data_IF_754370111197
#
_entry.id   IF_754370111197
#
_cell.length_a   1.000
_cell.length_b   1.000
_cell.length_c   1.000
_cell.angle_alpha   90.00
_cell.angle_beta   90.00
_cell.angle_gamma   90.00
#
_symmetry.space_group_name_H-M   'P 1'
#
loop_
_entity.id
_entity.type
_entity.pdbx_description
1 polymer ?
#
# COMPACT_ATOMS: atom_id res chain seq x y z
N UNK A 1 11.35 12.87 13.73
CA UNK A 1 10.19 13.28 13.11
C UNK A 1 9.58 13.96 13.34
N UNK A 2 8.55 13.97 12.08
CA UNK A 2 8.14 15.30 11.51
C UNK A 2 7.04 14.98 11.11
N UNK A 3 5.85 16.32 11.52
CA UNK A 3 4.07 15.81 10.87
C UNK A 3 4.19 15.12 9.72
N UNK A 4 4.77 16.00 8.74
CA UNK A 4 4.71 15.02 7.60
C UNK A 4 5.34 13.77 7.50
N UNK A 5 6.27 13.58 8.15
CA UNK A 5 6.06 11.85 8.15
C UNK A 5 5.34 11.12 9.34
N UNK A 6 5.07 11.20 10.50
CA UNK A 6 4.09 11.18 10.82
C UNK A 6 2.55 10.58 10.06
N UNK A 7 2.21 11.95 9.21
CA UNK A 7 1.06 11.47 8.15
C UNK A 7 1.17 10.44 6.91
N UNK A 8 2.42 10.26 6.45
CA UNK A 8 2.90 9.50 5.98
C UNK A 8 2.61 7.97 6.18
N UNK A 9 3.54 8.18 7.43
CA UNK A 9 3.19 6.77 8.22
C UNK A 9 1.56 6.26 8.26
N UNK A 10 0.95 7.13 9.20
CA UNK A 10 -0.75 6.52 9.20
C UNK A 10 -1.27 6.08 7.41
N UNK A 11 -0.89 7.15 6.37
CA UNK A 11 -1.33 6.78 4.70
C UNK A 11 -1.30 5.51 4.58
N UNK A 12 0.09 4.81 4.63
CA UNK A 12 0.71 3.79 4.38
C UNK A 12 0.09 2.39 5.36
N UNK A 13 0.17 2.80 6.14
CA UNK A 13 -0.48 1.53 7.45
C UNK A 13 -2.35 1.53 6.98
N UNK A 14 -2.59 2.83 6.70
CA UNK A 14 -4.17 2.46 6.60
C UNK A 14 -4.26 1.92 5.16
N UNK A 15 -3.87 2.40 4.04
CA UNK A 15 -3.97 1.43 2.85
C UNK A 15 -3.40 -0.19 2.88
N UNK A 16 -2.26 -0.09 3.85
CA UNK A 16 -2.19 -1.31 4.03
C UNK A 16 -3.00 -2.38 4.70
N UNK A 17 -3.90 -1.93 5.27
CA UNK A 17 -4.94 -2.10 5.94
C UNK A 17 -6.09 -2.44 5.18
N UNK A 18 -6.55 -1.89 4.22
CA UNK A 18 -7.31 -1.84 3.17
C UNK A 18 -6.85 -2.95 2.32
N UNK A 19 -5.91 -3.67 1.96
CA UNK A 19 -4.87 -4.59 1.25
C UNK A 19 -5.43 -6.05 1.76
N UNK A 20 -5.71 -5.63 3.09
CA UNK A 20 -5.48 -6.94 3.78
C UNK A 20 -7.34 -7.52 4.03
N UNK A 21 -7.75 -6.13 4.45
CA UNK A 21 -9.62 -6.30 4.82
C UNK A 21 -10.14 -6.88 3.46
N UNK A 22 -9.92 -5.89 2.43
CA UNK A 22 -10.82 -5.80 1.26
C UNK A 22 -10.18 -6.08 -0.06
N UNK A 23 -10.43 -7.42 -0.33
CA UNK A 23 -10.37 -7.90 -2.02
C UNK A 23 -10.56 -6.97 -2.91
N UNK A 24 -11.24 -6.49 -2.83
CA UNK A 24 -11.42 -5.05 -4.06
C UNK A 24 -10.24 -4.30 -4.31
N UNK A 25 -9.34 -4.01 -3.39
CA UNK A 25 -8.13 -2.79 -3.41
C UNK A 25 -6.98 -3.75 -3.81
N UNK A 26 -6.83 -5.14 -3.86
CA UNK A 26 -6.13 -5.82 -4.48
C UNK A 26 -6.24 -5.69 -6.15
N UNK A 27 -7.21 -5.70 -6.56
CA UNK A 27 -7.65 -5.89 -8.10
C UNK A 27 -7.31 -3.72 -8.90
N UNK A 28 -7.26 -3.21 -8.03
CA UNK A 28 -6.96 -1.85 -7.89
C UNK A 28 -5.03 -1.44 -8.53
N UNK A 29 -4.85 -1.02 -9.65
CA UNK A 29 -3.55 -0.24 -9.96
C UNK A 29 -2.87 0.27 -9.40
N UNK A 30 -1.44 0.59 -8.94
CA UNK A 30 -0.68 1.43 -8.16
C UNK A 30 -0.69 2.42 -8.23
N UNK A 31 -1.14 3.30 -9.69
CA UNK A 31 -1.38 4.51 -9.73
C UNK A 31 -2.43 4.77 -9.01
N UNK A 32 -3.94 4.32 -9.03
CA UNK A 32 -5.11 4.55 -8.04
C UNK A 32 -4.74 4.64 -6.35
N UNK A 33 -4.37 3.24 -6.02
CA UNK A 33 -3.48 2.93 -4.68
C UNK A 33 -2.68 4.35 -4.42
N UNK A 34 -1.74 4.67 -5.36
CA UNK A 34 -1.07 5.71 -4.79
C UNK A 34 -1.75 7.22 -4.49
N UNK A 35 -2.93 7.81 -5.32
CA UNK A 35 -4.08 8.48 -5.11
C UNK A 35 -4.62 8.58 -3.93
N UNK A 36 -5.62 7.26 -3.82
CA UNK A 36 -5.90 6.96 -2.99
C UNK A 36 -5.72 7.25 -1.40
N UNK A 37 -3.81 7.15 -1.21
CA UNK A 37 -2.73 7.43 -0.33
C UNK A 37 -2.58 8.61 0.16
N UNK A 38 -3.10 9.58 -0.98
CA UNK A 38 -2.84 11.00 -0.97
C UNK A 38 -1.34 11.53 -1.44
N UNK A 39 -0.67 10.65 -2.99
CA UNK A 39 0.43 10.83 -2.88
C UNK A 39 0.76 11.29 -4.24
N UNK A 40 1.46 12.07 -4.91
CA UNK A 40 1.29 12.57 -6.07
C UNK A 40 1.72 11.64 -6.95
N UNK A 41 2.89 10.90 -6.96
CA UNK A 41 3.11 9.81 -7.67
C UNK A 41 3.12 8.26 -7.51
N UNK A 42 3.59 7.59 -8.64
CA UNK A 42 3.73 6.26 -8.00
C UNK A 42 4.86 5.61 -7.26
N UNK A 43 5.28 6.51 -7.79
CA UNK A 43 7.15 6.21 -7.43
C UNK A 43 7.72 6.00 -5.85
N UNK A 44 6.81 7.48 -5.29
CA UNK A 44 6.72 8.17 -3.83
C UNK A 44 5.96 7.03 -3.36
N UNK A 45 5.02 6.53 -3.57
CA UNK A 45 4.07 5.84 -3.27
C UNK A 45 4.57 4.64 -2.65
N UNK A 46 5.66 4.01 -4.00
CA UNK A 46 5.93 2.94 -3.77
C UNK A 46 7.46 3.04 -2.87
N UNK A 47 7.96 3.83 -3.37
CA UNK A 47 9.54 3.95 -1.87
C UNK A 47 8.93 3.52 -0.56
N UNK A 48 7.96 4.69 -0.45
CA UNK A 48 7.00 4.61 1.25
C UNK A 48 6.37 3.44 1.92
N UNK A 49 5.54 2.97 0.84
CA UNK A 49 5.47 1.64 0.90
C UNK A 49 6.67 0.43 1.26
N UNK A 50 7.59 0.63 0.37
CA UNK A 50 8.57 -0.61 0.94
C UNK A 50 9.38 0.50 2.05
N UNK A 51 9.39 1.50 2.59
CA UNK A 51 10.13 1.80 3.56
C UNK A 51 9.49 1.54 5.09
N UNK A 52 7.68 1.40 5.09
CA UNK A 52 6.94 1.15 5.70
C UNK A 52 7.02 -0.42 6.29
N UNK A 53 6.69 -1.03 5.06
CA UNK A 53 5.95 -2.67 5.41
C UNK A 53 7.30 -3.44 4.76
N UNK A 54 8.38 -3.25 4.65
CA UNK A 54 9.77 -4.10 4.32
C UNK A 54 9.57 -4.30 3.08
N UNK A 55 8.16 -4.71 2.21
CA UNK A 55 8.38 -4.66 0.68
C UNK A 55 7.36 -4.03 -0.14
N UNK A 56 7.92 -4.08 -1.61
CA UNK A 56 6.96 -3.39 -2.40
C UNK A 56 5.57 -3.72 -3.02
N UNK A 57 4.83 -2.63 -2.91
CA UNK A 57 3.22 -2.76 -2.99
C UNK A 57 2.50 -3.85 -4.09
N UNK A 58 3.35 -3.96 -4.98
CA UNK A 58 3.13 -5.01 -6.22
C UNK A 58 3.51 -6.69 -5.37
N UNK A 59 4.30 -6.62 -5.02
CA UNK A 59 4.80 -7.90 -4.50
C UNK A 59 4.05 -8.00 -3.16
N UNK A 60 3.69 -7.15 -2.41
CA UNK A 60 2.16 -7.44 -1.37
C UNK A 60 1.14 -7.66 -1.94
N UNK A 61 0.56 -6.96 -2.73
CA UNK A 61 -0.46 -7.56 -3.61
C UNK A 61 -0.59 -9.08 -3.74
N UNK A 62 0.56 -9.61 -4.69
CA UNK A 62 1.06 -10.60 -5.33
C UNK A 62 0.57 -11.62 -3.71
N UNK A 63 1.23 -11.77 -2.94
CA UNK A 63 1.61 -12.16 -1.87
C UNK A 63 0.10 -12.41 -1.22
N UNK A 64 -0.76 -11.73 -0.89
CA UNK A 64 -1.92 -11.91 -0.27
C UNK A 64 -2.59 -12.66 -1.09
N UNK A 65 -3.01 -12.25 -2.29
CA UNK A 65 -3.85 -12.88 -3.86
C UNK A 65 -3.39 -14.21 -3.83
N UNK A 66 -2.48 -14.89 -3.51
CA UNK A 66 -1.89 -15.94 -2.88
C UNK A 66 -2.17 -16.65 -1.38
N UNK A 67 -2.41 -16.39 -0.72
CA UNK A 67 -2.44 -16.50 0.40
C UNK A 67 -4.34 -16.59 0.50
N UNK A 68 -4.86 -16.24 -0.32
CA UNK A 68 -6.29 -16.08 -0.53
C UNK A 68 -6.60 -17.29 -1.52
N UNK A 69 -6.34 -17.68 -2.26
CA UNK A 69 -6.15 -19.14 -3.05
C UNK A 69 -5.84 -20.22 -2.30
N UNK A 70 -4.92 -20.12 -1.44
CA UNK A 70 -4.62 -21.09 -0.48
C UNK A 70 -5.33 -21.19 0.82
N UNK A 71 -6.47 -20.50 1.01
CA UNK A 71 -7.72 -20.81 2.46
C UNK A 71 -8.90 -21.05 1.30
#
# INVERSE_FOLDING_TARGET
MSFTQYLKILRIKYITNLLIEDKEYLKYNIHVLADQCGMSNRQSFSAHFLEINGMRPTEFIKKRLKEIEED
#
